data_IF_314376417692
#
_entry.id   IF_314376417692
#
_cell.length_a   1.000
_cell.length_b   1.000
_cell.length_c   1.000
_cell.angle_alpha   90.00
_cell.angle_beta   90.00
_cell.angle_gamma   90.00
#
_symmetry.space_group_name_H-M   'P 1'
#
loop_
_entity.id
_entity.type
_entity.pdbx_description
1 polymer ?
#
# COMPACT_ATOMS: atom_id res chain seq x y z
N UNK A 1 33.71 -6.95 18.02
CA UNK A 1 32.83 -8.80 17.93
C UNK A 1 31.56 -8.28 18.66
N UNK A 2 30.78 -7.61 18.14
CA UNK A 2 29.47 -7.65 18.98
C UNK A 2 28.09 -8.46 18.65
N UNK A 3 27.83 -9.40 19.02
CA UNK A 3 26.79 -10.09 18.58
C UNK A 3 25.43 -9.80 19.14
N UNK A 4 24.46 -9.43 17.92
CA UNK A 4 23.03 -8.82 18.00
C UNK A 4 22.58 -10.21 18.20
N UNK A 5 21.71 -10.29 19.46
CA UNK A 5 20.93 -11.20 19.46
C UNK A 5 19.54 -10.67 19.16
N UNK A 6 18.85 -11.73 18.08
CA UNK A 6 17.28 -11.45 17.86
C UNK A 6 16.34 -12.08 18.36
N UNK A 7 15.87 -10.59 19.23
CA UNK A 7 14.61 -10.99 20.14
C UNK A 7 13.70 -10.94 19.05
N UNK A 8 12.73 -12.23 19.15
CA UNK A 8 12.04 -13.13 18.74
C UNK A 8 10.59 -12.19 19.21
N UNK A 9 9.94 -11.30 18.80
CA UNK A 9 8.64 -10.49 19.10
C UNK A 9 7.38 -11.86 18.97
N UNK A 10 6.75 -11.24 19.93
CA UNK A 10 6.20 -12.90 20.35
C UNK A 10 4.46 -12.62 18.94
N UNK A 11 4.05 -13.85 18.71
CA UNK A 11 3.33 -14.47 17.89
C UNK A 11 2.11 -14.13 19.12
N UNK A 12 1.31 -13.40 18.86
CA UNK A 12 -0.36 -12.96 19.67
C UNK A 12 -0.94 -11.65 19.14
N UNK A 13 -1.25 -11.89 18.09
CA UNK A 13 -2.20 -10.96 17.20
C UNK A 13 -3.43 -11.59 16.39
N UNK A 14 -3.89 -13.02 17.24
CA UNK A 14 -5.36 -13.28 17.04
C UNK A 14 -6.16 -13.23 17.73
N UNK A 15 -7.28 -12.79 17.62
CA UNK A 15 -8.61 -12.77 17.89
C UNK A 15 -8.67 -11.13 18.46
N UNK A 16 -9.39 -10.03 18.00
CA UNK A 16 -10.19 -8.95 18.42
C UNK A 16 -10.27 -7.79 17.33
N UNK A 17 -10.66 -8.25 16.20
CA UNK A 17 -11.46 -6.81 15.43
C UNK A 17 -12.28 -7.44 14.78
N UNK A 18 -13.72 -7.91 15.19
CA UNK A 18 -14.47 -8.07 15.10
C UNK A 18 -15.39 -6.73 15.10
N UNK A 19 -15.29 -5.41 15.15
CA UNK A 19 -15.88 -4.54 14.75
C UNK A 19 -16.73 -4.45 13.62
N UNK A 20 -18.06 -4.15 13.22
CA UNK A 20 -18.97 -3.90 12.20
C UNK A 20 -18.20 -3.57 11.18
N UNK A 21 -17.84 -4.28 10.28
CA UNK A 21 -17.59 -4.51 8.73
C UNK A 21 -18.67 -3.43 8.38
N UNK A 22 -18.68 -2.23 8.07
CA UNK A 22 -19.43 -1.21 7.80
C UNK A 22 -19.62 -1.47 6.49
N UNK A 23 -18.27 -1.17 5.64
CA UNK A 23 -18.56 -1.21 4.01
C UNK A 23 -17.10 -2.41 3.79
N UNK A 24 -17.64 -2.42 2.67
CA UNK A 24 -16.17 -3.52 1.70
C UNK A 24 -15.96 -2.87 0.12
N UNK A 25 -14.88 -2.89 -0.09
CA UNK A 25 -14.53 -2.98 -1.52
C UNK A 25 -13.98 -4.15 -2.07
N UNK A 26 -14.05 -4.25 -3.69
CA UNK A 26 -13.50 -5.09 -4.49
C UNK A 26 -12.15 -4.63 -4.98
N UNK A 27 -11.33 -6.11 -5.35
CA UNK A 27 -10.04 -6.07 -5.38
C UNK A 27 -9.64 -7.04 -6.17
N UNK A 28 -8.43 -6.83 -6.72
CA UNK A 28 -7.92 -8.06 -7.40
C UNK A 28 -6.81 -8.56 -6.44
N UNK A 29 -6.98 -9.38 -5.98
CA UNK A 29 -5.45 -9.69 -4.57
C UNK A 29 -4.54 -10.70 -5.40
N UNK A 30 -3.52 -11.05 -5.09
CA UNK A 30 -2.57 -11.94 -4.93
C UNK A 30 -2.43 -12.83 -3.57
N UNK A 31 -2.85 -13.81 -3.78
CA UNK A 31 -2.69 -14.34 -2.51
C UNK A 31 -1.52 -15.13 -2.08
N UNK A 32 -0.91 -15.48 -3.23
CA UNK A 32 0.65 -16.00 -3.46
C UNK A 32 1.03 -16.50 -4.55
N UNK A 33 2.43 -16.47 -4.93
CA UNK A 33 2.71 -16.75 -6.10
C UNK A 33 1.81 -16.85 -7.28
N UNK A 34 1.63 -16.66 -8.45
CA UNK A 34 1.00 -17.07 -9.59
C UNK A 34 -0.28 -17.41 -9.37
N UNK A 35 -0.93 -16.92 -8.42
CA UNK A 35 -2.55 -17.22 -7.70
C UNK A 35 -3.23 -15.45 -7.07
N UNK A 36 -3.97 -15.33 -8.14
CA UNK A 36 -4.69 -14.33 -7.66
C UNK A 36 -6.56 -14.24 -8.24
N UNK A 37 -7.11 -13.64 -7.36
CA UNK A 37 -8.53 -13.60 -7.66
C UNK A 37 -9.14 -12.26 -7.22
N UNK A 38 -10.41 -12.26 -7.75
CA UNK A 38 -11.20 -11.12 -7.16
C UNK A 38 -11.87 -11.50 -5.81
N UNK A 39 -11.47 -10.48 -4.79
CA UNK A 39 -11.81 -10.24 -3.44
C UNK A 39 -12.59 -9.44 -2.76
N UNK A 40 -13.18 -9.79 -2.14
CA UNK A 40 -13.79 -8.54 -0.97
C UNK A 40 -13.50 -7.97 0.42
N UNK A 41 -12.56 -7.29 -0.20
CA UNK A 41 -11.93 -6.78 1.65
C UNK A 41 -12.84 -5.60 2.12
N UNK A 42 -12.61 -5.42 3.46
CA UNK A 42 -12.84 -4.25 4.49
C UNK A 42 -12.79 -2.49 4.10
N UNK A 43 -13.35 -1.83 4.02
CA UNK A 43 -13.35 -0.78 3.95
C UNK A 43 -12.89 0.19 5.01
N UNK A 44 -11.39 -0.08 5.20
CA UNK A 44 -10.96 0.90 6.66
C UNK A 44 -10.41 2.03 6.29
N UNK A 45 -10.68 3.31 7.47
CA UNK A 45 -10.51 4.44 7.42
C UNK A 45 -8.43 4.42 7.36
N UNK A 46 -8.47 6.12 6.45
CA UNK A 46 -6.63 5.81 6.28
C UNK A 46 -6.32 6.10 8.08
N UNK A 47 -5.39 5.82 7.86
CA UNK A 47 -3.89 5.88 9.00
C UNK A 47 -3.63 7.38 8.80
N UNK A 48 -3.19 7.59 10.44
CA UNK A 48 -2.64 8.92 10.26
C UNK A 48 -1.33 9.68 8.69
N UNK A 49 -1.29 10.49 8.30
CA UNK A 49 -0.54 10.83 6.88
C UNK A 49 -1.48 10.39 5.76
N UNK A 50 -1.80 9.26 5.80
CA UNK A 50 -1.96 8.74 4.86
C UNK A 50 -3.54 9.52 3.70
N UNK A 51 -4.00 9.31 2.62
CA UNK A 51 -5.29 9.15 2.11
C UNK A 51 -6.15 8.15 1.74
N UNK A 52 -7.45 7.79 1.81
CA UNK A 52 -7.87 7.14 0.95
C UNK A 52 -8.37 7.46 -0.42
N UNK A 53 -8.03 6.33 -1.48
CA UNK A 53 -8.29 6.50 -2.77
C UNK A 53 -9.48 5.94 -3.44
N UNK A 54 -10.80 6.35 -3.83
CA UNK A 54 -11.56 5.90 -4.65
C UNK A 54 -10.68 5.60 -6.02
N UNK A 55 -10.63 4.34 -6.31
CA UNK A 55 -9.87 4.41 -8.27
C UNK A 55 -11.17 4.44 -9.26
N UNK A 56 -10.97 4.76 -9.90
CA UNK A 56 -11.62 5.55 -11.04
C UNK A 56 -10.94 4.80 -12.22
N UNK A 57 -9.92 4.28 -12.07
CA UNK A 57 -9.24 3.90 -13.01
C UNK A 57 -7.37 3.40 -12.96
N UNK A 58 -6.93 2.27 -13.24
CA UNK A 58 -5.67 1.52 -12.81
C UNK A 58 -4.88 0.90 -14.34
N UNK A 59 -4.14 1.74 -14.55
CA UNK A 59 -3.18 1.18 -15.70
C UNK A 59 -2.49 -0.35 -15.17
N UNK A 60 -2.75 -1.17 -16.42
CA UNK A 60 -1.55 -2.44 -16.37
C UNK A 60 -0.12 -2.60 -16.90
N UNK A 61 0.88 -2.55 -15.96
CA UNK A 61 2.35 -2.33 -16.51
C UNK A 61 2.50 -3.56 -16.56
N UNK A 62 3.51 -3.83 -17.22
CA UNK A 62 4.31 -5.02 -17.49
C UNK A 62 5.21 -5.59 -15.82
N UNK A 63 5.61 -4.18 -15.02
CA UNK A 63 6.26 -5.03 -13.95
C UNK A 63 5.06 -5.28 -12.65
N UNK A 64 4.05 -5.35 -12.75
CA UNK A 64 2.69 -5.96 -12.43
C UNK A 64 3.04 -7.16 -12.32
N UNK A 65 3.70 -8.09 -13.01
CA UNK A 65 3.85 -9.44 -13.16
C UNK A 65 4.90 -9.88 -12.14
N UNK A 66 5.72 -8.92 -11.43
CA UNK A 66 7.00 -9.18 -10.82
C UNK A 66 6.12 -9.32 -9.73
N UNK A 67 5.22 -8.40 -9.08
CA UNK A 67 4.07 -8.89 -8.36
C UNK A 67 3.10 -10.35 -8.23
N UNK A 68 2.41 -10.43 -9.23
CA UNK A 68 2.15 -11.82 -9.28
C UNK A 68 2.90 -13.02 -9.02
N UNK A 69 4.11 -12.79 -10.05
CA UNK A 69 5.14 -13.96 -10.23
C UNK A 69 5.75 -14.14 -8.29
N UNK A 70 5.69 -12.93 -7.79
CA UNK A 70 6.30 -13.55 -6.48
C UNK A 70 8.42 -13.41 -6.80
N UNK A 71 8.22 -12.28 -7.47
CA UNK A 71 10.09 -11.73 -8.00
C UNK A 71 10.52 -10.99 -7.12
N UNK A 72 9.02 -10.00 -6.53
CA UNK A 72 9.64 -8.96 -5.49
C UNK A 72 9.39 -9.24 -4.28
N UNK A 73 10.59 -9.04 -2.94
CA UNK A 73 9.76 -9.35 -1.35
C UNK A 73 8.76 -9.16 -1.17
N UNK A 74 7.59 -9.73 -1.04
CA UNK A 74 6.36 -9.21 -1.06
C UNK A 74 5.86 -9.63 0.18
N UNK A 75 4.71 -8.87 1.08
CA UNK A 75 4.14 -10.01 2.14
C UNK A 75 2.99 -9.60 1.38
N UNK A 76 2.61 -11.18 1.73
CA UNK A 76 1.08 -11.90 1.33
C UNK A 76 -0.24 -11.29 2.19
N UNK A 77 -1.65 -11.47 1.57
CA UNK A 77 -1.66 -11.33 0.53
C UNK A 77 -1.49 -9.63 -0.02
N UNK A 78 -1.67 -9.67 -0.92
CA UNK A 78 -1.36 -7.83 -1.83
C UNK A 78 -2.26 -7.58 -3.23
N UNK A 79 -2.28 -6.70 -3.29
CA UNK A 79 -3.23 -6.19 -4.24
C UNK A 79 -2.43 -5.35 -5.15
N UNK A 80 -2.00 -5.81 -6.42
CA UNK A 80 -1.21 -5.00 -7.62
C UNK A 80 -2.20 -3.28 -7.73
N UNK A 81 -1.25 -3.14 -9.05
CA UNK A 81 -1.86 -1.77 -9.68
C UNK A 81 -1.01 -0.57 -9.20
N UNK A 82 0.05 0.09 -9.99
CA UNK A 82 0.52 1.66 -9.63
C UNK A 82 0.23 2.33 -10.75
N UNK A 83 -0.41 2.36 -11.30
CA UNK A 83 -0.73 3.36 -12.55
C UNK A 83 -2.23 4.08 -12.31
N UNK A 84 -2.40 4.60 -10.81
CA UNK A 84 -3.57 4.96 -10.11
C UNK A 84 -4.44 5.95 -10.86
N UNK A 85 -5.47 5.99 -11.10
CA UNK A 85 -6.13 7.30 -11.49
C UNK A 85 -7.50 7.42 -10.21
N UNK A 86 -7.84 8.14 -9.32
CA UNK A 86 -9.31 8.04 -8.47
C UNK A 86 -9.17 9.76 -7.79
N UNK A 87 -10.14 9.44 -7.09
CA UNK A 87 -10.29 10.58 -5.84
C UNK A 87 -10.69 9.97 -4.60
N UNK A 88 -10.06 11.51 -3.97
CA UNK A 88 -9.83 11.01 -2.54
C UNK A 88 -11.07 11.10 -2.28
N UNK A 89 -11.39 9.81 -0.47
CA UNK A 89 -12.95 9.27 -0.64
C UNK A 89 -12.84 9.96 0.91
N UNK A 90 -11.42 9.82 2.01
CA UNK A 90 -11.74 10.33 2.88
C UNK A 90 -9.80 10.45 3.48
N UNK A 91 -9.35 11.37 4.55
CA UNK A 91 -8.60 11.96 5.02
C UNK A 91 -7.98 11.07 6.68
N UNK A 92 -7.07 10.68 6.38
CA UNK A 92 -6.14 10.26 7.87
C UNK A 92 -6.26 11.67 8.52
N UNK A 93 -6.21 11.29 10.07
CA UNK A 93 -5.26 12.83 10.93
C UNK A 93 -3.73 13.29 10.21
N UNK A 94 -4.15 14.61 10.41
CA UNK A 94 -2.78 15.38 10.33
C UNK A 94 -2.44 15.69 8.74
N UNK A 95 -3.39 14.99 8.08
CA UNK A 95 -3.02 15.71 6.51
C UNK A 95 -4.04 16.85 6.31
N UNK A 96 -2.75 17.86 5.69
CA UNK A 96 -3.10 19.23 5.07
C UNK A 96 -3.55 19.91 4.12
N UNK A 97 -2.80 19.37 2.80
CA UNK A 97 -2.82 19.07 1.42
C UNK A 97 -3.62 18.61 0.70
N UNK A 98 -4.34 18.43 1.33
CA UNK A 98 -5.24 17.27 0.33
C UNK A 98 -6.52 17.58 1.02
N UNK A 99 -7.59 17.28 0.09
CA UNK A 99 -9.04 17.40 0.24
C UNK A 99 -10.28 16.21 -0.60
N UNK A 100 -10.97 16.12 0.39
CA UNK A 100 -12.06 15.00 0.05
C UNK A 100 -12.60 15.05 -1.33
N UNK A 101 -12.62 14.99 -2.56
CA UNK A 101 -13.59 14.89 -3.96
C UNK A 101 -12.29 14.87 -4.57
N UNK A 102 -10.98 15.31 -4.37
CA UNK A 102 -9.29 16.15 -5.28
C UNK A 102 -9.46 14.69 -6.15
N UNK A 103 -9.23 14.75 -7.26
CA UNK A 103 -8.65 14.15 -8.49
C UNK A 103 -7.34 13.89 -7.86
N UNK A 104 -6.90 12.77 -8.17
CA UNK A 104 -5.50 12.16 -7.79
C UNK A 104 -4.84 11.25 -8.57
N UNK A 105 -3.52 10.65 -8.78
CA UNK A 105 -2.88 10.37 -9.46
C UNK A 105 -1.39 9.34 -8.26
N UNK A 106 -1.74 8.08 -8.23
CA UNK A 106 -0.36 7.51 -7.80
C UNK A 106 0.26 6.82 -8.54
N UNK A 107 1.33 6.73 -8.80
CA UNK A 107 2.17 5.95 -9.45
C UNK A 107 3.72 4.76 -8.52
N UNK A 108 4.32 4.20 -9.47
CA UNK A 108 5.13 3.47 -8.65
C UNK A 108 5.51 3.88 -7.19
N UNK A 109 6.07 5.08 -7.36
CA UNK A 109 6.47 5.08 -6.47
C UNK A 109 5.70 5.72 -5.09
N UNK A 110 5.01 5.11 -3.84
CA UNK A 110 3.84 5.12 -3.31
C UNK A 110 3.63 6.05 -1.99
N UNK A 111 5.61 6.08 -1.89
CA UNK A 111 6.08 6.92 -0.46
C UNK A 111 7.30 6.85 -0.07
N UNK A 112 7.64 8.01 0.59
CA UNK A 112 9.25 7.75 0.77
C UNK A 112 9.60 8.78 2.42
N UNK A 113 10.32 8.16 3.32
CA UNK A 113 10.46 8.36 4.23
C UNK A 113 10.69 9.88 5.00
N UNK A 114 11.31 10.96 3.93
CA UNK A 114 11.41 12.24 4.03
C UNK A 114 12.78 12.44 5.08
N UNK A 115 13.12 11.64 5.74
CA UNK A 115 13.85 11.94 6.53
C UNK A 115 15.86 11.28 6.35
N UNK A 116 15.94 10.47 5.25
CA UNK A 116 17.21 10.03 4.85
C UNK A 116 17.56 11.23 4.54
N UNK A 117 19.03 10.81 3.68
CA UNK A 117 19.89 11.67 3.50
C UNK A 117 19.60 11.82 1.81
N UNK A 118 19.24 11.05 1.20
CA UNK A 118 18.46 11.21 -0.43
C UNK A 118 17.17 12.26 -0.25
N UNK A 119 15.98 11.87 0.57
CA UNK A 119 15.05 12.69 1.28
C UNK A 119 15.23 13.99 1.03
N UNK A 120 16.41 14.08 2.22
CA UNK A 120 16.65 15.89 2.78
C UNK A 120 17.58 16.35 0.98
N UNK A 121 17.92 15.92 -0.16
CA UNK A 121 18.89 16.17 -1.06
C UNK A 121 17.40 16.26 -2.19
N UNK A 122 16.05 15.87 -2.36
CA UNK A 122 14.86 15.85 -2.91
C UNK A 122 15.14 14.70 -3.80
N UNK A 123 16.32 13.46 -3.66
CA UNK A 123 16.19 12.24 -4.25
C UNK A 123 14.76 11.34 -3.92
N UNK A 124 13.77 11.86 -4.56
CA UNK A 124 13.34 10.90 -3.09
C UNK A 124 13.10 9.34 -4.24
N UNK A 125 13.35 9.02 -5.42
CA UNK A 125 13.68 7.84 -6.22
C UNK A 125 14.76 6.49 -5.18
N UNK A 126 15.69 7.40 -4.57
CA UNK A 126 16.87 6.61 -4.00
C UNK A 126 16.56 6.71 -2.23
N UNK A 127 15.35 7.26 -1.91
CA UNK A 127 14.82 6.92 -0.81
C UNK A 127 15.09 5.50 -0.31
N UNK A 128 15.85 5.15 0.78
CA UNK A 128 16.33 3.93 1.68
C UNK A 128 15.11 2.87 1.95
N UNK A 129 14.22 3.95 2.21
CA UNK A 129 12.79 3.14 3.09
C UNK A 129 11.71 3.92 1.95
N UNK A 130 11.49 3.31 0.65
CA UNK A 130 10.98 3.76 -0.27
C UNK A 130 9.14 2.50 0.15
N UNK A 131 8.20 3.26 -0.20
CA UNK A 131 6.84 2.80 -0.13
C UNK A 131 6.81 2.38 -2.37
N UNK A 132 6.59 1.12 -2.61
CA UNK A 132 6.55 0.34 -3.74
C UNK A 132 5.05 0.26 -3.64
N UNK A 133 3.69 1.40 -4.79
CA UNK A 133 2.64 0.81 -4.68
C UNK A 133 2.35 -0.93 -5.62
N UNK A 134 1.40 -1.39 -4.93
CA UNK A 134 1.24 -2.84 -5.27
C UNK A 134 2.21 -3.56 -4.98
N UNK A 135 3.65 -3.71 -4.35
CA UNK A 135 4.82 -4.36 -3.53
C UNK A 135 4.50 -4.17 -2.35
N UNK A 136 4.62 -3.07 -1.60
CA UNK A 136 5.25 -3.15 -0.07
C UNK A 136 3.80 -2.50 0.59
N UNK A 137 2.59 -1.94 -0.50
CA UNK A 137 1.55 -1.64 0.03
C UNK A 137 0.70 -1.91 -1.05
N UNK A 138 -1.17 -1.75 -0.47
CA UNK A 138 -1.59 -1.95 -1.66
C UNK A 138 -1.95 -1.14 -3.00
N UNK A 139 -2.28 -1.71 -3.85
CA UNK A 139 -2.22 -1.12 -5.08
C UNK A 139 -3.50 -0.52 -5.90
N UNK A 140 -3.50 -0.25 -6.86
CA UNK A 140 -5.14 -0.16 -7.64
C UNK A 140 -5.57 -0.86 -8.36
N UNK A 141 -5.44 -2.35 -8.15
CA UNK A 141 -6.35 -3.18 -8.69
C UNK A 141 -8.00 -3.42 -8.04
N UNK A 142 -8.40 -2.03 -7.46
CA UNK A 142 -9.63 -2.40 -6.30
C UNK A 142 -10.46 -1.27 -6.71
#
# INVERSE_FOLDING_TARGET
MSSYTHETLPTQLSSEVEGDIKATYRAIEVSRPGQFSEVSRPLLDPGPGHVRIRVEACGVCHSDSGTVEGVFPINWPRVPGHEVVGRIDALGSGVQRWAVGQRVGVGFLGGACGYCEFCRNGDLVNCRNQGYTGIYHDGGYA
#
